data_IF_293843145514
#
_entry.id   IF_293843145514
#
_cell.length_a   1.000
_cell.length_b   1.000
_cell.length_c   1.000
_cell.angle_alpha   90.00
_cell.angle_beta   90.00
_cell.angle_gamma   90.00
#
_symmetry.space_group_name_H-M   'P 1'
#
loop_
_entity.id
_entity.type
_entity.pdbx_description
1 polymer ?
#
# COMPACT_ATOMS: atom_id res chain seq x y z
N UNK A 1 -11.64 -19.96 27.28
CA UNK A 1 -9.97 -19.97 26.89
C UNK A 1 -9.62 -18.80 26.84
N UNK A 2 -8.46 -18.22 27.94
CA UNK A 2 -7.75 -16.92 28.13
C UNK A 2 -7.27 -17.16 26.74
N UNK A 3 -7.00 -16.10 25.93
CA UNK A 3 -5.77 -15.70 25.17
C UNK A 3 -5.18 -15.66 25.56
N UNK A 4 -3.80 -16.14 25.19
CA UNK A 4 -2.34 -15.39 26.15
C UNK A 4 -2.05 -14.25 24.98
N UNK A 5 -2.78 -13.64 24.21
CA UNK A 5 -2.51 -12.52 23.58
C UNK A 5 -3.69 -11.76 23.27
N UNK A 6 -3.80 -10.11 23.52
CA UNK A 6 -4.20 -9.55 22.99
C UNK A 6 -4.12 -8.76 22.43
N UNK A 7 -5.10 -8.64 21.33
CA UNK A 7 -4.69 -7.81 19.81
C UNK A 7 -3.85 -6.97 19.80
N UNK A 8 -4.07 -5.91 20.74
CA UNK A 8 -3.12 -4.69 21.37
C UNK A 8 -1.91 -4.58 21.05
N UNK A 9 -1.51 -5.77 22.67
CA UNK A 9 -0.12 -6.02 22.16
C UNK A 9 0.72 -6.50 21.18
N UNK A 10 -0.30 -7.96 20.36
CA UNK A 10 0.60 -7.94 18.73
C UNK A 10 0.90 -6.63 18.18
N UNK A 11 -0.18 -5.63 18.24
CA UNK A 11 0.17 -4.63 17.24
C UNK A 11 1.54 -3.89 17.98
N UNK A 12 1.50 -3.25 18.89
CA UNK A 12 2.65 -3.17 20.01
C UNK A 12 4.02 -3.69 18.87
N UNK A 13 4.15 -4.82 19.29
CA UNK A 13 4.75 -6.30 18.95
C UNK A 13 5.51 -5.70 17.16
N UNK A 14 4.11 -5.71 16.67
CA UNK A 14 4.48 -5.83 15.49
C UNK A 14 4.86 -4.30 15.15
N UNK A 15 4.78 -3.36 15.77
CA UNK A 15 5.55 -1.73 15.55
C UNK A 15 6.84 -1.92 15.64
N UNK A 16 7.16 -2.92 16.78
CA UNK A 16 8.80 -2.37 17.67
C UNK A 16 9.46 -3.56 16.89
N UNK A 17 9.29 -4.68 15.48
CA UNK A 17 9.64 -5.72 15.64
C UNK A 17 11.19 -5.47 15.37
N UNK A 18 12.00 -6.20 15.82
CA UNK A 18 13.08 -6.57 15.09
C UNK A 18 13.23 -8.32 14.21
N UNK A 19 14.33 -7.85 13.53
CA UNK A 19 14.86 -9.08 13.00
C UNK A 19 15.03 -10.40 13.30
N UNK A 20 15.12 -10.31 14.57
CA UNK A 20 15.76 -11.14 15.62
C UNK A 20 14.12 -12.24 16.02
N UNK A 21 13.47 -10.79 16.07
CA UNK A 21 12.04 -11.31 17.07
C UNK A 21 10.97 -12.17 15.83
N UNK A 22 11.34 -11.87 14.56
CA UNK A 22 10.18 -12.66 13.25
C UNK A 22 9.46 -13.41 13.88
N UNK A 23 10.03 -14.70 13.72
CA UNK A 23 9.84 -15.98 14.11
C UNK A 23 8.75 -16.28 15.14
N UNK A 24 8.95 -15.53 16.16
CA UNK A 24 8.45 -15.77 17.44
C UNK A 24 6.84 -15.02 17.45
N UNK A 25 7.52 -13.87 16.86
CA UNK A 25 5.95 -13.08 16.77
C UNK A 25 4.81 -13.65 15.52
N UNK A 26 5.82 -13.85 14.42
CA UNK A 26 4.70 -14.42 13.49
C UNK A 26 4.06 -15.63 13.68
N UNK A 27 4.62 -16.67 14.63
CA UNK A 27 4.03 -17.62 14.90
C UNK A 27 3.00 -17.27 16.55
N UNK A 28 3.17 -16.21 17.16
CA UNK A 28 1.88 -15.64 18.07
C UNK A 28 0.92 -15.23 16.97
N UNK A 29 1.24 -14.53 15.84
CA UNK A 29 0.51 -13.45 15.12
C UNK A 29 -0.75 -14.85 14.43
N UNK A 30 -0.32 -16.00 14.04
CA UNK A 30 -0.50 -16.92 13.57
C UNK A 30 -1.64 -17.44 14.86
N UNK A 31 -1.01 -17.76 15.74
CA UNK A 31 -2.06 -18.30 16.60
C UNK A 31 -2.75 -17.56 17.21
N UNK A 32 -2.93 -16.36 17.03
CA UNK A 32 -3.85 -15.44 17.61
C UNK A 32 -5.01 -15.49 16.47
N UNK A 33 -4.63 -15.12 15.04
CA UNK A 33 -5.39 -15.84 13.87
C UNK A 33 -6.11 -16.94 13.57
N UNK A 34 -5.54 -18.05 14.02
CA UNK A 34 -6.42 -19.17 14.14
C UNK A 34 -7.23 -19.47 15.19
N UNK A 35 -7.49 -18.75 16.33
CA UNK A 35 -7.98 -18.65 17.35
C UNK A 35 -9.24 -17.57 17.42
N UNK A 36 -9.06 -16.61 16.55
CA UNK A 36 -9.82 -15.72 17.02
C UNK A 36 -10.32 -15.11 15.58
N UNK A 37 -10.15 -15.79 14.52
CA UNK A 37 -10.83 -15.84 13.26
C UNK A 37 -11.43 -16.51 12.68
N UNK A 38 -13.01 -16.50 12.66
CA UNK A 38 -13.68 -18.01 12.37
C UNK A 38 -13.14 -18.18 11.00
N UNK A 39 -13.12 -17.20 10.08
CA UNK A 39 -12.99 -18.09 9.11
C UNK A 39 -11.31 -19.19 8.74
N UNK A 40 -10.48 -18.19 8.94
CA UNK A 40 -9.09 -19.00 8.93
C UNK A 40 -9.31 -20.35 9.92
N UNK A 41 -9.54 -20.03 10.99
CA UNK A 41 -10.01 -21.15 12.18
C UNK A 41 -10.41 -22.33 11.20
N UNK A 42 -11.95 -22.37 10.11
CA UNK A 42 -12.34 -23.03 9.76
C UNK A 42 -11.78 -23.79 8.77
N UNK A 43 -10.71 -23.09 7.98
CA UNK A 43 -9.56 -23.42 6.81
C UNK A 43 -8.89 -24.08 8.01
N UNK A 44 -8.31 -23.61 8.66
CA UNK A 44 -7.12 -25.17 9.57
C UNK A 44 -8.16 -26.36 9.84
N UNK A 45 -9.55 -26.24 10.28
CA UNK A 45 -9.74 -27.52 10.96
C UNK A 45 -9.89 -28.45 9.58
N UNK A 46 -10.68 -27.32 8.33
CA UNK A 46 -10.25 -28.47 7.14
C UNK A 46 -9.45 -29.11 6.61
N UNK A 47 -8.38 -28.40 7.01
CA UNK A 47 -7.03 -29.14 6.65
C UNK A 47 -6.35 -30.01 7.83
N UNK A 48 -6.79 -29.98 8.61
CA UNK A 48 -6.63 -31.07 9.72
C UNK A 48 -5.36 -30.62 10.01
N UNK A 49 -4.95 -29.05 10.10
CA UNK A 49 -4.00 -28.48 10.71
C UNK A 49 -4.04 -27.88 11.93
N UNK A 50 -3.14 -28.69 13.36
CA UNK A 50 -3.49 -28.14 14.29
C UNK A 50 -2.60 -27.01 14.79
N UNK A 51 -2.89 -25.70 14.92
CA UNK A 51 -1.89 -24.51 15.51
C UNK A 51 -0.64 -24.92 16.06
N UNK A 52 -0.96 -26.11 17.36
CA UNK A 52 -0.23 -26.17 18.35
C UNK A 52 0.99 -26.85 17.59
N UNK A 53 0.75 -27.41 16.56
CA UNK A 53 2.08 -28.45 15.62
C UNK A 53 3.14 -27.49 14.62
N UNK A 54 2.63 -25.95 14.51
CA UNK A 54 3.68 -25.10 14.01
C UNK A 54 4.58 -24.62 14.49
N UNK A 55 5.46 -25.23 14.27
CA UNK A 55 6.82 -24.87 14.73
C UNK A 55 7.72 -23.83 14.25
N UNK A 56 7.47 -23.29 12.90
CA UNK A 56 8.13 -22.98 11.82
C UNK A 56 7.32 -21.72 11.12
N UNK A 57 7.44 -20.47 10.90
CA UNK A 57 6.75 -19.66 10.35
C UNK A 57 6.30 -19.61 8.83
N UNK A 58 6.94 -21.02 8.08
CA UNK A 58 6.70 -21.44 6.72
C UNK A 58 5.98 -22.54 7.06
N UNK A 59 5.59 -22.78 8.12
CA UNK A 59 4.30 -24.24 7.85
C UNK A 59 2.99 -23.85 8.26
N UNK A 60 3.13 -22.13 8.33
CA UNK A 60 1.37 -21.41 8.44
C UNK A 60 0.81 -21.82 6.91
N UNK A 61 -0.25 -22.47 7.12
CA UNK A 61 -1.17 -22.65 5.74
C UNK A 61 -1.67 -21.03 5.37
N UNK A 62 -1.53 -20.59 4.44
CA UNK A 62 -1.81 -19.58 3.66
C UNK A 62 -3.34 -19.98 3.01
N UNK A 63 -4.03 -18.66 3.59
CA UNK A 63 -5.68 -18.55 3.13
C UNK A 63 -5.69 -17.76 1.82
N UNK A 64 -6.66 -18.87 1.17
CA UNK A 64 -6.32 -18.84 -0.28
C UNK A 64 -7.45 -16.68 -0.64
N UNK A 65 -6.90 -16.70 -1.23
CA UNK A 65 -7.13 -15.40 -1.63
C UNK A 65 -8.74 -15.05 -1.82
N UNK A 66 -9.52 -15.88 -2.77
CA UNK A 66 -10.86 -16.13 -3.23
C UNK A 66 -11.75 -16.14 -1.96
N UNK A 67 -11.32 -16.36 -0.34
CA UNK A 67 -11.99 -15.86 0.68
C UNK A 67 -12.43 -15.05 1.05
N UNK A 68 -11.27 -13.65 0.43
CA UNK A 68 -11.54 -12.24 0.69
C UNK A 68 -13.03 -11.72 -0.21
N UNK A 69 -12.95 -12.18 -1.39
CA UNK A 69 -14.51 -12.49 -2.10
C UNK A 69 -15.53 -12.71 -1.40
N UNK A 70 -15.88 -13.68 -0.51
CA UNK A 70 -17.25 -14.46 -0.40
C UNK A 70 -16.80 -14.26 1.13
N UNK A 71 -15.77 -13.96 2.19
CA UNK A 71 -16.26 -14.41 3.34
C UNK A 71 -15.42 -13.10 4.05
N UNK A 72 -16.02 -12.69 5.46
CA UNK A 72 -15.52 -12.07 5.98
C UNK A 72 -14.26 -11.82 6.96
N UNK A 73 -13.24 -11.96 6.07
CA UNK A 73 -12.05 -12.17 6.99
C UNK A 73 -11.74 -11.32 7.83
N UNK A 74 -12.20 -11.41 9.26
CA UNK A 74 -11.50 -10.70 10.58
C UNK A 74 -11.24 -11.53 11.62
N UNK A 75 -10.57 -10.97 12.26
CA UNK A 75 -9.86 -11.64 13.69
C UNK A 75 -10.66 -11.01 14.99
N UNK A 76 -11.44 -11.52 15.64
CA UNK A 76 -12.53 -11.25 16.60
C UNK A 76 -14.40 -11.15 15.72
N UNK A 77 -14.74 -9.63 16.64
CA UNK A 77 -16.05 -9.26 16.43
C UNK A 77 -15.70 -7.90 16.25
N UNK A 78 -14.51 -6.52 15.78
CA UNK A 78 -14.41 -5.76 15.72
C UNK A 78 -15.68 -4.85 14.84
N UNK A 79 -15.86 -3.91 15.22
CA UNK A 79 -16.89 -2.74 14.21
C UNK A 79 -15.82 -2.48 13.13
N UNK A 80 -16.02 -2.77 11.94
CA UNK A 80 -15.83 -2.76 10.63
C UNK A 80 -15.80 -0.90 10.27
N UNK A 81 -14.45 -0.18 10.38
CA UNK A 81 -15.04 0.82 10.52
C UNK A 81 -14.62 1.30 8.58
N UNK A 82 -13.39 0.40 8.54
CA UNK A 82 -13.11 0.69 6.78
C UNK A 82 -13.06 -0.57 6.32
N UNK A 83 -13.39 -0.44 4.78
CA UNK A 83 -13.16 -1.59 3.56
C UNK A 83 -12.62 -1.25 2.30
N UNK A 84 -11.77 -2.20 2.21
CA UNK A 84 -10.85 -1.66 0.36
C UNK A 84 -11.45 -2.93 -0.02
N UNK A 85 -11.59 -2.45 -1.32
CA UNK A 85 -11.84 -3.37 -2.65
C UNK A 85 -10.34 -3.59 -3.03
N UNK A 86 -10.46 -4.37 -3.67
CA UNK A 86 -9.42 -4.70 -5.07
C UNK A 86 -10.17 -3.98 -6.20
N UNK A 87 -9.13 -3.90 -7.18
CA UNK A 87 -9.68 -3.73 -8.92
C UNK A 87 -10.62 -4.09 -9.30
N UNK A 88 -11.53 -3.76 -9.82
CA UNK A 88 -12.36 -4.63 -10.74
C UNK A 88 -11.98 -5.16 -12.05
N UNK A 89 -11.71 -6.63 -12.02
CA UNK A 89 -12.23 -7.10 -13.99
C UNK A 89 -13.86 -6.65 -14.47
N UNK A 90 -14.05 -6.56 -15.61
CA UNK A 90 -15.52 -6.85 -15.97
C UNK A 90 -16.46 -8.21 -15.63
N UNK A 91 -17.08 -8.04 -14.72
CA UNK A 91 -18.31 -9.09 -14.61
C UNK A 91 -17.40 -10.00 -12.86
N UNK A 92 -16.62 -9.36 -12.29
CA UNK A 92 -15.73 -10.17 -11.14
C UNK A 92 -16.37 -9.89 -9.62
N UNK A 93 -16.72 -10.13 -9.12
CA UNK A 93 -16.74 -9.98 -7.25
C UNK A 93 -15.57 -9.41 -6.82
N UNK A 94 -15.30 -8.24 -6.31
CA UNK A 94 -14.12 -7.52 -6.00
C UNK A 94 -13.50 -8.24 -4.72
N UNK A 95 -12.41 -9.02 -4.09
CA UNK A 95 -11.84 -9.04 -3.12
C UNK A 95 -12.18 -7.90 -2.06
N UNK A 96 -12.28 -8.10 -0.84
CA UNK A 96 -13.11 -6.75 0.08
C UNK A 96 -11.95 -7.18 1.38
N UNK A 97 -10.85 -6.40 1.63
CA UNK A 97 -10.14 -6.29 2.71
C UNK A 97 -10.64 -5.46 4.15
N UNK A 98 -11.22 -6.07 5.27
CA UNK A 98 -11.92 -5.12 5.98
C UNK A 98 -10.96 -4.99 7.19
N UNK A 99 -10.91 -3.59 7.44
CA UNK A 99 -10.00 -3.20 8.27
C UNK A 99 -10.84 -2.66 9.62
N UNK A 100 -10.25 -3.40 10.77
CA UNK A 100 -10.52 -3.20 12.17
C UNK A 100 -9.82 -2.19 12.94
N UNK A 101 -8.77 -1.20 12.72
CA UNK A 101 -8.65 -0.63 13.07
C UNK A 101 -7.59 0.34 11.97
N UNK A 102 -7.90 1.72 11.67
CA UNK A 102 -7.45 2.52 10.30
C UNK A 102 -5.76 3.12 11.12
N UNK A 103 -6.09 3.14 12.22
CA UNK A 103 -5.19 3.99 12.48
C UNK A 103 -3.82 3.16 12.81
N UNK A 104 -3.79 2.17 13.02
CA UNK A 104 -2.72 1.23 12.85
C UNK A 104 -2.42 0.95 11.62
N UNK A 105 -3.10 0.82 10.59
CA UNK A 105 -2.79 0.69 9.16
C UNK A 105 -2.17 1.79 8.92
N UNK A 106 -2.30 2.69 9.34
CA UNK A 106 -2.08 3.93 8.84
C UNK A 106 -0.43 4.59 9.25
N UNK A 107 -0.46 4.23 10.76
CA UNK A 107 1.00 4.29 11.42
C UNK A 107 1.70 3.31 10.93
N UNK A 108 1.48 1.84 10.33
CA UNK A 108 2.53 0.81 10.11
C UNK A 108 2.92 1.77 8.71
N UNK A 109 1.91 2.16 7.71
CA UNK A 109 2.12 2.04 6.44
C UNK A 109 3.45 3.58 6.52
N UNK A 110 2.59 4.24 7.16
CA UNK A 110 3.75 5.58 7.60
C UNK A 110 5.29 5.27 7.86
N UNK A 111 5.39 3.79 8.71
CA UNK A 111 7.13 3.53 9.39
C UNK A 111 7.45 3.09 8.17
N UNK A 112 6.86 1.82 7.48
CA UNK A 112 7.40 1.34 6.17
C UNK A 112 8.17 2.32 5.65
N UNK A 113 7.42 3.38 4.98
CA UNK A 113 7.72 4.60 3.92
C UNK A 113 8.86 5.09 5.36
N UNK A 114 9.35 5.36 6.47
CA UNK A 114 10.10 6.14 6.85
C UNK A 114 11.26 5.43 7.23
N UNK A 115 11.52 4.06 7.60
CA UNK A 115 12.41 3.20 7.23
C UNK A 115 12.96 3.31 6.16
N UNK A 116 12.58 2.97 5.13
CA UNK A 116 13.16 3.40 3.90
C UNK A 116 13.96 4.83 2.95
N UNK A 117 13.09 5.85 3.55
CA UNK A 117 13.10 7.08 1.86
C UNK A 117 13.22 8.33 3.64
N UNK A 118 13.26 7.91 4.90
CA UNK A 118 13.57 9.11 5.95
C UNK A 118 12.18 9.58 6.41
N UNK A 119 12.21 10.76 6.89
CA UNK A 119 10.60 11.47 7.09
C UNK A 119 9.97 11.98 6.22
N UNK A 120 8.80 11.49 6.42
CA UNK A 120 7.58 11.72 5.71
C UNK A 120 7.59 13.26 5.68
N UNK A 121 7.80 13.97 7.19
CA UNK A 121 7.36 15.20 7.13
C UNK A 121 8.35 15.79 6.12
N UNK A 122 7.35 17.23 5.86
CA UNK A 122 8.69 17.73 4.60
C UNK A 122 8.34 17.22 3.00
N UNK A 123 8.18 16.44 2.67
CA UNK A 123 7.94 15.37 1.83
C UNK A 123 7.00 16.31 0.66
N UNK A 124 6.95 16.56 -0.84
CA UNK A 124 6.06 17.52 -0.95
C UNK A 124 5.69 15.96 -2.34
N UNK A 125 3.95 15.73 -1.87
CA UNK A 125 3.63 14.35 -1.99
C UNK A 125 2.69 14.56 -3.36
N UNK A 126 3.47 14.03 -4.77
CA UNK A 126 2.63 14.29 -5.81
C UNK A 126 1.94 12.97 -6.51
N UNK A 127 0.42 13.15 -6.45
CA UNK A 127 0.13 11.57 -6.43
C UNK A 127 -1.13 11.39 -7.96
N UNK A 128 -0.32 10.96 -9.08
CA UNK A 128 -0.82 10.24 -10.45
C UNK A 128 -1.32 9.32 -10.39
N UNK A 129 -2.67 9.14 -9.83
CA UNK A 129 -3.81 7.94 -9.56
C UNK A 129 -4.60 7.63 -10.23
N UNK A 130 -4.80 7.63 -11.68
CA UNK A 130 -6.42 7.84 -12.24
C UNK A 130 -7.05 6.64 -12.05
N UNK A 131 -8.58 7.34 -11.71
CA UNK A 131 -9.40 5.90 -11.72
C UNK A 131 -9.55 5.20 -10.71
N UNK A 132 -8.62 5.84 -9.34
CA UNK A 132 -8.89 5.60 -7.97
C UNK A 132 -9.70 6.47 -7.12
N UNK A 133 -9.64 7.83 -7.16
CA UNK A 133 -10.42 8.29 -6.14
C UNK A 133 -11.94 8.31 -6.00
N UNK A 134 -12.57 8.02 -6.96
CA UNK A 134 -13.69 8.09 -7.24
C UNK A 134 -14.20 6.89 -6.67
N UNK A 135 -14.11 5.99 -5.97
CA UNK A 135 -14.71 4.89 -4.78
C UNK A 135 -14.42 4.88 -3.81
N UNK A 136 -13.39 5.92 -2.54
CA UNK A 136 -13.00 5.66 -1.32
C UNK A 136 -12.65 4.09 -0.80
N UNK A 137 -12.57 3.31 -1.62
CA UNK A 137 -12.37 1.82 -1.45
C UNK A 137 -10.72 1.55 -1.80
N UNK A 138 -10.17 2.30 -2.51
CA UNK A 138 -8.69 2.39 -2.28
C UNK A 138 -7.96 2.07 -1.60
N UNK A 139 -7.06 1.00 -0.63
CA UNK A 139 -6.17 1.39 0.14
C UNK A 139 -5.17 1.84 0.39
N UNK A 140 -4.87 2.43 -1.30
CA UNK A 140 -3.46 3.24 -1.95
C UNK A 140 -3.86 4.77 -1.93
N UNK A 141 -5.09 4.59 -2.12
CA UNK A 141 -5.80 6.31 -2.04
C UNK A 141 -5.31 6.86 -0.39
N UNK A 142 -5.92 5.60 0.17
CA UNK A 142 -6.51 5.91 1.66
C UNK A 142 -5.00 6.23 2.32
N UNK A 143 -3.69 5.85 2.00
CA UNK A 143 -2.64 5.59 2.82
C UNK A 143 -1.79 6.78 1.68
N UNK A 144 -2.11 7.16 0.58
CA UNK A 144 -1.44 8.29 -0.47
C UNK A 144 -2.25 9.46 0.49
N UNK A 145 -3.24 9.43 0.90
CA UNK A 145 -3.76 10.70 1.67
C UNK A 145 -3.63 11.08 3.07
N UNK A 146 -3.65 9.95 3.43
CA UNK A 146 -2.74 10.06 4.98
C UNK A 146 -1.31 10.25 4.83
N UNK A 147 -0.19 10.37 3.65
CA UNK A 147 0.97 10.36 3.24
C UNK A 147 0.98 12.06 2.86
N UNK A 148 -0.30 12.70 2.37
CA UNK A 148 -0.21 13.97 2.22
C UNK A 148 -0.52 14.92 3.02
N UNK A 149 -1.37 14.20 4.25
CA UNK A 149 -1.63 14.65 5.66
C UNK A 149 -0.36 14.99 6.35
N UNK A 150 0.36 13.64 6.67
CA UNK A 150 1.40 13.82 7.53
C UNK A 150 2.12 14.75 6.98
N UNK A 151 2.51 14.62 5.55
CA UNK A 151 4.14 15.25 4.95
C UNK A 151 4.32 16.90 5.15
N UNK A 152 2.37 17.16 5.68
CA UNK A 152 2.45 18.66 5.67
C UNK A 152 3.14 20.04 4.92
N UNK A 153 3.25 19.39 3.70
CA UNK A 153 3.38 20.53 2.74
C UNK A 153 2.39 20.96 2.02
N UNK A 154 1.62 22.01 1.41
CA UNK A 154 0.69 22.43 0.92
C UNK A 154 1.02 22.08 -0.68
N UNK A 155 1.98 22.05 -1.08
CA UNK A 155 2.10 21.69 -2.45
C UNK A 155 2.01 20.13 -2.76
N UNK A 156 1.77 19.57 -1.79
CA UNK A 156 1.21 18.07 -1.82
C UNK A 156 -0.24 18.18 -2.32
N UNK A 157 -0.73 16.69 -3.08
CA UNK A 157 -1.74 16.66 -4.18
C UNK A 157 -2.08 15.88 -5.01
N UNK A 158 -3.52 15.01 -5.24
CA UNK A 158 -3.31 14.09 -6.27
C UNK A 158 -3.67 14.88 -7.30
N UNK A 159 -3.23 14.38 -8.31
CA UNK A 159 -3.32 14.65 -9.61
C UNK A 159 -3.90 13.81 -10.91
N UNK A 160 -5.29 13.41 -10.83
CA UNK A 160 -6.05 12.25 -11.17
C UNK A 160 -5.69 12.19 -12.45
N UNK A 161 -6.17 12.98 -13.76
CA UNK A 161 -6.02 12.54 -14.81
C UNK A 161 -5.52 14.53 -15.82
N UNK A 162 -5.43 14.94 -14.51
CA UNK A 162 -4.45 16.05 -14.50
C UNK A 162 -3.08 16.44 -14.62
N UNK A 163 -2.50 15.42 -16.12
CA UNK A 163 -0.97 15.78 -16.08
C UNK A 163 -0.27 17.15 -16.53
N UNK A 164 -1.35 18.05 -17.09
CA UNK A 164 -0.65 19.51 -17.34
C UNK A 164 -0.91 19.90 -16.56
N UNK A 165 -1.26 20.49 -14.81
CA UNK A 165 -1.88 20.65 -13.20
C UNK A 165 0.10 20.20 -12.96
N UNK A 166 -0.21 18.81 -12.79
CA UNK A 166 1.11 17.95 -12.51
C UNK A 166 2.56 18.61 -12.77
N UNK A 167 2.32 18.77 -14.53
CA UNK A 167 3.89 19.34 -14.73
C UNK A 167 4.30 20.70 -14.56
N UNK A 168 3.16 21.43 -14.41
CA UNK A 168 3.48 22.99 -13.71
C UNK A 168 3.37 23.08 -12.58
N UNK A 169 2.92 22.33 -11.51
CA UNK A 169 3.55 22.44 -10.44
C UNK A 169 4.79 21.42 -9.80
N UNK A 170 5.20 20.53 -10.65
CA UNK A 170 7.06 20.20 -10.78
C UNK A 170 7.88 21.29 -11.40
N UNK A 171 7.37 21.92 -12.23
CA UNK A 171 8.14 23.22 -12.86
C UNK A 171 8.07 24.27 -11.65
N UNK A 172 6.97 24.50 -10.81
CA UNK A 172 6.87 25.54 -9.91
C UNK A 172 7.99 25.24 -8.85
N UNK A 173 8.00 23.92 -8.21
CA UNK A 173 9.05 23.08 -7.04
C UNK A 173 10.31 23.37 -7.53
N UNK A 174 10.65 23.12 -8.59
CA UNK A 174 11.74 23.54 -9.53
C UNK A 174 12.55 24.59 -9.26
N UNK A 175 11.52 25.31 -9.69
CA UNK A 175 12.04 27.35 -10.00
C UNK A 175 12.01 28.17 -8.39
N UNK A 176 11.14 27.46 -7.75
CA UNK A 176 11.00 28.08 -6.20
C UNK A 176 11.68 27.05 -5.07
N UNK A 177 11.91 25.97 -5.04
CA UNK A 177 11.96 24.98 -3.99
C UNK A 177 13.02 23.71 -4.80
N UNK A 178 13.98 23.83 -5.09
CA UNK A 178 15.12 22.75 -5.71
C UNK A 178 15.23 22.22 -4.99
N UNK A 179 15.50 22.16 -3.40
CA UNK A 179 15.91 21.46 -2.45
C UNK A 179 14.76 20.18 -1.85
N UNK A 180 13.33 20.97 -2.27
CA UNK A 180 12.33 19.78 -1.61
C UNK A 180 12.28 18.51 -1.67
N UNK A 181 12.13 17.92 -1.03
CA UNK A 181 11.90 16.17 -1.24
C UNK A 181 11.00 16.34 -1.88
N UNK A 182 10.54 15.54 -3.08
CA UNK A 182 9.34 14.99 -4.07
C UNK A 182 9.40 13.77 -4.31
N UNK A 183 8.15 13.38 -4.01
CA UNK A 183 7.58 12.13 -3.84
C UNK A 183 6.42 12.04 -4.78
N UNK A 184 6.62 11.48 -6.76
CA UNK A 184 5.90 11.41 -7.50
C UNK A 184 5.21 10.21 -7.21
N UNK A 185 4.09 9.58 -7.05
CA UNK A 185 3.72 8.24 -6.69
C UNK A 185 2.75 8.61 -7.91
N UNK A 186 2.85 7.04 -8.50
CA UNK A 186 1.86 7.22 -10.13
C UNK A 186 1.72 5.73 -10.24
N UNK A 187 0.46 5.24 -10.78
CA UNK A 187 0.36 3.98 -11.93
C UNK A 187 0.87 3.65 -12.90
N UNK A 188 1.77 2.80 -12.80
CA UNK A 188 2.57 2.32 -13.94
C UNK A 188 2.26 2.66 -15.30
N UNK A 189 0.54 2.54 -16.12
CA UNK A 189 -0.04 3.10 -17.16
C UNK A 189 0.11 4.54 -17.09
N UNK A 190 0.11 5.43 -16.02
CA UNK A 190 -0.22 6.50 -16.24
C UNK A 190 1.25 7.53 -15.89
N UNK A 191 2.30 6.89 -15.91
CA UNK A 191 3.49 7.05 -15.69
C UNK A 191 4.01 6.63 -17.18
N UNK A 192 3.86 5.99 -17.35
CA UNK A 192 4.10 5.49 -18.67
C UNK A 192 3.70 6.73 -20.13
N UNK A 193 2.48 7.04 -19.52
CA UNK A 193 1.41 8.33 -20.53
C UNK A 193 1.93 9.39 -20.59
N UNK A 194 2.92 9.67 -19.03
CA UNK A 194 3.65 10.93 -19.15
C UNK A 194 4.60 10.64 -20.07
N UNK A 195 5.49 9.28 -19.83
CA UNK A 195 6.62 9.59 -20.96
C UNK A 195 6.66 9.40 -22.20
N UNK A 196 5.17 8.88 -22.67
CA UNK A 196 4.89 9.27 -24.21
C UNK A 196 4.19 10.38 -24.46
N UNK A 197 3.71 11.50 -24.12
CA UNK A 197 2.98 12.44 -24.08
C UNK A 197 3.30 13.11 -24.73
N UNK A 198 4.71 13.12 -24.95
CA UNK A 198 5.55 14.50 -26.12
C UNK A 198 5.79 15.83 -25.61
N UNK A 199 5.38 15.56 -24.09
CA UNK A 199 5.54 16.98 -23.52
C UNK A 199 7.30 17.15 -23.01
N UNK A 200 7.96 17.74 -22.94
CA UNK A 200 9.49 18.15 -22.32
C UNK A 200 9.05 17.99 -20.79
N UNK A 201 9.61 16.55 -20.06
CA UNK A 201 9.99 15.81 -19.09
C UNK A 201 11.54 16.48 -18.79
N UNK A 202 12.56 16.58 -19.78
CA UNK A 202 13.85 16.64 -19.02
C UNK A 202 14.39 17.35 -17.84
N UNK A 203 13.33 18.26 -17.55
CA UNK A 203 13.40 19.12 -16.58
C UNK A 203 13.40 18.18 -15.24
N UNK A 204 12.71 17.36 -14.98
CA UNK A 204 12.50 16.34 -13.87
C UNK A 204 14.35 16.06 -13.81
N UNK A 205 15.49 16.15 -14.53
CA UNK A 205 16.77 15.74 -14.06
C UNK A 205 17.72 17.12 -13.14
N UNK A 206 17.17 17.86 -13.12
CA UNK A 206 17.25 19.12 -12.54
C UNK A 206 16.76 19.21 -11.31
N UNK A 207 15.72 17.85 -10.54
CA UNK A 207 15.40 18.10 -9.38
C UNK A 207 15.76 17.00 -8.80
N UNK A 208 16.98 17.64 -7.80
CA UNK A 208 17.93 15.30 -7.47
C UNK A 208 17.41 15.11 -6.12
N UNK A 209 15.97 15.53 -5.43
CA UNK A 209 15.65 14.90 -4.62
C UNK A 209 14.13 14.47 -4.79
N UNK A 210 14.12 14.40 -6.04
CA UNK A 210 12.68 13.85 -6.71
C UNK A 210 12.96 12.20 -6.96
N UNK A 211 11.71 11.61 -6.03
CA UNK A 211 11.48 9.97 -6.69
C UNK A 211 10.34 9.94 -6.92
N UNK A 212 10.62 8.99 -7.84
CA UNK A 212 9.30 8.55 -8.83
C UNK A 212 9.12 7.27 -8.37
N UNK A 213 8.12 6.84 -7.61
CA UNK A 213 7.13 5.49 -7.36
C UNK A 213 6.42 5.02 -7.97
N UNK A 214 6.36 3.73 -8.97
CA UNK A 214 5.48 2.93 -9.62
C UNK A 214 4.94 2.03 -8.75
N UNK A 215 3.11 2.22 -9.14
CA UNK A 215 2.50 1.12 -8.01
C UNK A 215 1.60 1.13 -8.88
N UNK A 216 0.94 -0.51 -8.98
CA UNK A 216 0.46 -1.18 -9.05
C UNK A 216 0.35 -1.79 -10.86
N UNK A 217 0.09 -1.64 -11.79
CA UNK A 217 -0.06 -2.49 -13.19
C UNK A 217 -0.65 -1.88 -13.80
N UNK A 218 -0.67 -2.01 -15.26
CA UNK A 218 -1.43 -1.71 -16.84
C UNK A 218 -2.82 -1.31 -16.70
N UNK A 219 -3.53 -2.45 -16.10
CA UNK A 219 -4.95 -2.44 -15.99
C UNK A 219 -5.40 -2.56 -16.98
N UNK A 220 -5.09 -3.69 -18.21
CA UNK A 220 -5.24 -3.68 -19.65
C UNK A 220 -5.22 -2.43 -20.81
N UNK A 221 -4.61 -1.01 -20.24
CA UNK A 221 -4.36 -0.17 -20.70
C UNK A 221 -2.89 -0.34 -21.82
N UNK A 222 -2.22 -0.99 -21.73
CA UNK A 222 -1.47 -1.40 -22.44
C UNK A 222 -0.69 -3.00 -22.38
N UNK A 223 0.12 -2.89 -23.09
CA UNK A 223 1.13 -4.80 -22.75
C UNK A 223 2.07 -4.47 -21.33
N UNK A 224 1.84 -6.06 -20.95
CA UNK A 224 2.55 -6.05 -19.37
C UNK A 224 3.95 -6.02 -19.71
N UNK A 225 4.63 -5.01 -19.39
CA UNK A 225 6.09 -4.85 -19.35
C UNK A 225 6.77 -5.38 -17.95
N UNK A 226 7.94 -6.04 -18.17
CA UNK A 226 9.07 -6.20 -17.19
C UNK A 226 8.97 -4.47 -16.38
N UNK A 227 9.49 -4.80 -15.54
CA UNK A 227 9.72 -3.95 -14.21
C UNK A 227 11.05 -3.15 -14.78
N UNK A 228 11.95 -3.72 -15.10
CA UNK A 228 12.99 -3.26 -15.93
C UNK A 228 13.13 -2.69 -17.02
N UNK A 229 11.64 -2.71 -17.81
CA UNK A 229 11.11 -2.12 -19.17
C UNK A 229 10.82 -0.85 -18.68
N UNK A 230 10.26 -0.71 -17.72
CA UNK A 230 8.89 0.50 -17.34
C UNK A 230 10.47 1.38 -16.71
N UNK A 231 11.36 0.75 -15.86
CA UNK A 231 12.24 1.84 -15.50
C UNK A 231 13.37 2.14 -16.38
N UNK A 232 13.60 1.23 -17.61
CA UNK A 232 14.29 2.31 -18.50
C UNK A 232 13.40 2.87 -19.67
N UNK A 233 12.16 2.74 -19.57
CA UNK A 233 11.50 4.04 -20.45
C UNK A 233 11.19 5.51 -19.88
N UNK A 234 11.11 4.98 -18.16
CA UNK A 234 10.83 6.26 -17.42
C UNK A 234 12.24 7.02 -16.87
N UNK A 235 13.33 6.23 -17.16
CA UNK A 235 14.70 7.07 -17.29
C UNK A 235 15.37 7.57 -17.99
N UNK A 236 14.22 7.38 -20.17
CA UNK A 236 14.83 8.05 -20.70
C UNK A 236 13.87 9.15 -21.12
N UNK A 237 12.78 9.22 -20.91
CA UNK A 237 11.88 10.61 -21.16
C UNK A 237 12.34 11.41 -20.42
#
# INVERSE_FOLDING_TARGET
MVFPFQSGELKRRVLGLQPSEFEALALDVFRFQAAANPVYRQYLHNLRRDPACVTHYTQVPFLPIEFFKTQRVLSGTPAVVLSFESSKTTGQIPSRHFVADPLFYETLSQRLFEQRYGSLRGYTILALLPSYLERGTSSLVHMVRHFIEQSGTPESGFFLNNTADLRQQLLKIRDQKPESRILLIGVTFALLDLADSGDDWSFLGELPQLIVMETGGMKGRRRELLREEVHYILTQA
#
